data_IF_072255564951
#
_entry.id   IF_072255564951
#
_cell.length_a   1.000
_cell.length_b   1.000
_cell.length_c   1.000
_cell.angle_alpha   90.00
_cell.angle_beta   90.00
_cell.angle_gamma   90.00
#
_symmetry.space_group_name_H-M   'P 1'
#
loop_
_entity.id
_entity.type
_entity.pdbx_description
1 polymer ?
#
# COMPACT_ATOMS: atom_id res chain seq x y z
N UNK A 1 11.06 -3.21 -12.91
CA UNK A 1 9.59 -3.35 -12.83
C UNK A 1 8.70 -3.27 -14.34
N UNK A 2 7.89 -3.84 -14.51
CA UNK A 2 6.86 -4.35 -15.33
C UNK A 2 6.69 -3.18 -16.01
N UNK A 3 6.89 -3.15 -17.61
CA UNK A 3 6.29 -2.19 -18.79
C UNK A 3 4.84 -1.71 -17.76
N UNK A 4 4.00 -2.38 -17.74
CA UNK A 4 2.40 -2.06 -17.33
C UNK A 4 2.42 -1.44 -15.97
N UNK A 5 3.23 -2.12 -15.29
CA UNK A 5 3.63 -1.14 -13.78
C UNK A 5 3.77 0.24 -13.45
N UNK A 6 5.27 0.24 -14.67
CA UNK A 6 5.63 1.57 -14.94
C UNK A 6 4.47 2.94 -15.68
N UNK A 7 3.52 2.18 -16.21
CA UNK A 7 2.75 2.83 -17.16
C UNK A 7 1.56 2.92 -15.64
N UNK A 8 1.11 2.42 -15.17
CA UNK A 8 0.11 2.23 -14.46
C UNK A 8 0.86 3.11 -13.03
N UNK A 9 2.03 3.46 -12.97
CA UNK A 9 3.01 4.48 -11.65
C UNK A 9 2.48 5.73 -12.37
N UNK A 10 2.88 6.12 -13.56
CA UNK A 10 2.75 7.56 -14.40
C UNK A 10 1.50 7.93 -14.29
N UNK A 11 0.62 6.90 -14.57
CA UNK A 11 -1.42 7.66 -14.76
C UNK A 11 -1.26 8.49 -13.30
N UNK A 12 -0.99 7.55 -12.32
CA UNK A 12 -1.67 7.80 -10.91
C UNK A 12 -0.87 8.76 -10.32
N UNK A 13 0.34 8.99 -10.78
CA UNK A 13 1.53 10.15 -10.05
C UNK A 13 0.88 10.91 -11.04
N UNK A 14 0.52 11.40 -12.10
CA UNK A 14 0.43 12.21 -13.64
C UNK A 14 -1.05 12.67 -13.24
N UNK A 15 -1.51 12.32 -12.59
CA UNK A 15 -3.36 12.46 -12.26
C UNK A 15 -3.18 13.38 -10.89
N UNK A 16 -2.18 12.95 -9.76
CA UNK A 16 -1.96 13.67 -8.69
C UNK A 16 -1.38 15.25 -8.46
N UNK A 17 -2.21 16.24 -8.35
CA UNK A 17 -1.43 17.47 -8.19
C UNK A 17 -0.32 17.83 -7.35
N UNK A 18 -0.39 16.79 -6.18
CA UNK A 18 0.71 16.97 -5.28
C UNK A 18 1.68 16.54 -5.47
N UNK A 19 1.40 15.17 -6.58
CA UNK A 19 2.91 14.39 -6.86
C UNK A 19 3.76 15.46 -7.85
N UNK A 20 2.58 15.87 -8.90
CA UNK A 20 3.45 16.93 -9.83
C UNK A 20 4.08 17.62 -9.57
N UNK A 21 3.92 18.68 -8.10
CA UNK A 21 4.45 19.58 -7.82
C UNK A 21 5.60 19.67 -7.33
N UNK A 22 5.63 18.11 -6.52
CA UNK A 22 6.48 17.91 -5.44
C UNK A 22 8.20 18.17 -6.21
N UNK A 23 8.81 19.14 -5.67
CA UNK A 23 10.09 19.52 -5.73
C UNK A 23 11.42 18.55 -5.41
N UNK A 24 11.10 17.58 -4.75
CA UNK A 24 12.46 16.61 -4.73
C UNK A 24 11.63 15.43 -4.52
N UNK A 25 12.72 14.24 -3.80
CA UNK A 25 11.99 12.86 -3.79
C UNK A 25 11.67 12.59 -2.07
N UNK A 26 11.94 13.34 -1.15
CA UNK A 26 11.48 13.68 -0.04
C UNK A 26 10.07 13.71 0.02
N UNK A 27 9.49 15.11 -1.06
CA UNK A 27 8.28 15.17 -1.24
C UNK A 27 7.41 14.67 -2.05
N UNK A 28 7.99 13.82 -3.23
CA UNK A 28 7.48 12.83 -3.62
C UNK A 28 6.92 11.43 -3.03
N UNK A 29 7.93 11.13 -1.97
CA UNK A 29 7.82 10.02 -1.09
C UNK A 29 6.50 10.43 -0.32
N UNK A 30 6.69 11.14 -0.01
CA UNK A 30 5.37 11.64 1.71
C UNK A 30 4.09 11.36 0.46
N UNK A 31 4.19 12.46 -0.77
CA UNK A 31 2.53 12.33 -1.34
C UNK A 31 2.36 10.52 -1.76
N UNK A 32 3.52 10.21 -2.08
CA UNK A 32 3.30 8.44 -2.30
C UNK A 32 2.36 8.15 -1.35
N UNK A 33 3.40 7.78 -0.39
CA UNK A 33 2.98 7.09 0.99
C UNK A 33 1.62 7.60 1.79
N UNK A 34 1.22 9.01 1.51
CA UNK A 34 0.16 9.51 1.81
C UNK A 34 -0.90 9.01 0.96
N UNK A 35 -0.72 8.77 -0.36
CA UNK A 35 -1.48 8.24 -1.13
C UNK A 35 -1.96 6.28 -0.94
N UNK A 36 -0.83 5.92 -0.27
CA UNK A 36 -1.01 4.64 0.01
C UNK A 36 -1.89 4.60 1.42
N UNK A 37 -1.98 4.91 1.97
CA UNK A 37 -2.53 5.26 3.75
C UNK A 37 -3.94 5.51 3.07
N UNK A 38 -4.40 6.09 1.91
CA UNK A 38 -5.13 6.41 1.67
C UNK A 38 -6.32 5.70 1.29
N UNK A 39 -5.78 4.37 0.11
CA UNK A 39 -6.17 3.90 -0.32
C UNK A 39 -6.50 2.32 0.44
N UNK A 40 -5.39 2.25 1.79
CA UNK A 40 -4.92 1.20 2.34
C UNK A 40 -6.48 1.30 3.43
N UNK A 41 -6.75 2.95 3.95
CA UNK A 41 -7.81 2.72 4.90
C UNK A 41 -9.53 2.52 4.20
N UNK A 42 -9.39 3.27 3.12
CA UNK A 42 -10.58 2.77 1.99
C UNK A 42 -10.58 1.55 2.14
N UNK A 43 -9.69 0.57 1.55
CA UNK A 43 -9.41 -0.56 1.07
C UNK A 43 -10.08 -1.61 2.69
N UNK A 44 -9.95 -1.34 3.37
CA UNK A 44 -10.24 -1.55 4.88
C UNK A 44 -10.76 -1.52 5.25
N UNK A 45 -12.04 -0.38 4.81
CA UNK A 45 -13.45 -0.54 4.97
C UNK A 45 -13.90 -1.04 4.09
N UNK A 46 -13.54 -1.19 3.18
CA UNK A 46 -14.72 -2.01 1.91
C UNK A 46 -14.61 -3.01 2.45
N UNK A 47 -13.45 -3.87 2.65
CA UNK A 47 -13.09 -5.01 3.45
C UNK A 47 -13.87 -5.78 4.74
N UNK A 48 -14.29 -5.12 5.50
CA UNK A 48 -15.01 -4.64 6.53
C UNK A 48 -16.52 -4.63 6.59
N UNK A 49 -16.97 -4.00 5.35
CA UNK A 49 -18.57 -4.34 4.87
C UNK A 49 -18.61 -5.80 4.59
N UNK A 50 -17.74 -6.08 3.35
CA UNK A 50 -17.84 -7.08 2.70
C UNK A 50 -17.81 -8.58 3.76
N UNK A 51 -17.07 -8.29 4.75
CA UNK A 51 -16.83 -9.50 6.39
C UNK A 51 -18.03 -9.37 6.88
N UNK A 52 -18.96 -8.08 6.62
CA UNK A 52 -20.32 -8.19 8.01
C UNK A 52 -21.39 -8.92 6.75
N UNK A 53 -21.19 -8.98 5.41
CA UNK A 53 -22.68 -9.29 4.33
C UNK A 53 -21.84 -10.77 4.56
N UNK A 54 -20.92 -10.89 4.23
CA UNK A 54 -20.48 -12.80 4.04
C UNK A 54 -20.58 -13.47 5.44
N UNK A 55 -19.92 -12.93 6.62
CA UNK A 55 -19.69 -13.76 7.50
C UNK A 55 -18.49 -14.77 7.33
N UNK A 56 -17.61 -13.97 6.66
CA UNK A 56 -16.49 -15.58 6.45
C UNK A 56 -15.63 -15.05 7.48
N UNK A 57 -14.63 -15.81 8.01
CA UNK A 57 -13.62 -15.54 8.55
C UNK A 57 -12.51 -15.30 8.39
N UNK A 58 -11.98 -15.75 7.03
CA UNK A 58 -11.07 -15.34 6.20
C UNK A 58 -11.29 -13.68 6.14
N UNK A 59 -12.27 -13.29 5.24
CA UNK A 59 -12.61 -11.98 5.18
C UNK A 59 -12.42 -11.02 6.61
N UNK A 60 -13.15 -11.28 7.24
CA UNK A 60 -12.79 -10.86 8.64
C UNK A 60 -12.01 -10.70 9.26
N UNK A 61 -10.67 -11.79 9.29
CA UNK A 61 -9.33 -11.17 9.06
C UNK A 61 -8.31 -10.21 8.95
N UNK A 62 -9.04 -10.87 7.03
CA UNK A 62 -8.44 -9.74 6.49
C UNK A 62 -8.51 -8.24 6.60
N UNK A 63 -9.94 -8.12 6.79
CA UNK A 63 -10.47 -6.63 6.93
C UNK A 63 -10.16 -6.42 8.35
N UNK A 64 -9.23 -6.84 9.10
CA UNK A 64 -8.91 -6.42 11.04
C UNK A 64 -7.66 -6.65 10.87
N UNK A 65 -7.07 -7.58 11.42
CA UNK A 65 -5.76 -7.93 11.83
C UNK A 65 -4.84 -7.53 10.23
N UNK A 66 -4.70 -8.58 9.41
CA UNK A 66 -4.30 -8.29 8.10
C UNK A 66 -4.16 -6.98 7.56
N UNK A 67 -4.92 -5.94 7.70
CA UNK A 67 -5.55 -4.94 7.16
C UNK A 67 -4.83 -3.51 8.04
N UNK A 68 -5.20 -3.59 9.13
CA UNK A 68 -4.23 -3.34 10.90
C UNK A 68 -3.21 -2.97 10.53
N UNK A 69 -2.45 -4.30 9.71
CA UNK A 69 -0.71 -4.34 9.75
C UNK A 69 -0.77 -3.08 7.95
N UNK A 70 -1.10 -3.78 7.49
CA UNK A 70 -0.77 -2.65 5.69
C UNK A 70 -0.81 -1.32 6.05
N UNK A 71 -2.16 -0.89 7.25
CA UNK A 71 -2.15 0.38 6.95
C UNK A 71 -0.80 1.30 7.97
N UNK A 72 -0.87 -0.12 9.12
CA UNK A 72 0.29 0.85 9.78
C UNK A 72 1.38 0.77 9.53
N UNK A 73 1.43 -0.47 8.56
CA UNK A 73 3.55 -0.03 8.00
C UNK A 73 3.47 0.79 7.18
N UNK A 74 2.67 1.45 6.04
CA UNK A 74 2.28 2.89 5.40
C UNK A 74 2.85 3.64 6.46
N UNK A 75 2.00 3.78 7.45
CA UNK A 75 1.90 5.33 8.75
C UNK A 75 2.91 4.85 8.85
N UNK A 76 4.29 3.98 9.56
CA UNK A 76 5.32 3.61 9.77
C UNK A 76 6.12 4.16 8.82
N UNK A 77 6.22 4.04 7.88
CA UNK A 77 7.01 4.28 6.69
C UNK A 77 7.39 5.95 5.87
N UNK A 78 6.14 6.35 6.28
CA UNK A 78 5.57 7.63 6.55
C UNK A 78 6.22 8.84 7.67
N UNK A 79 5.65 8.16 8.99
CA UNK A 79 6.70 8.67 9.55
C UNK A 79 8.69 8.64 10.23
N UNK A 80 8.70 7.44 9.75
CA UNK A 80 9.84 7.33 9.29
C UNK A 80 10.82 8.20 8.29
N UNK A 81 9.97 8.58 7.60
CA UNK A 81 10.49 9.61 6.30
C UNK A 81 10.74 11.21 6.41
N UNK A 82 9.38 11.31 7.75
CA UNK A 82 9.23 12.79 7.92
C UNK A 82 10.09 12.83 9.45
N UNK A 83 10.36 12.10 10.06
CA UNK A 83 11.38 12.09 11.30
C UNK A 83 13.00 12.24 11.10
N UNK A 84 12.96 12.27 9.64
CA UNK A 84 14.45 12.42 9.09
C UNK A 84 15.63 11.31 9.67
N UNK A 85 14.95 10.32 10.12
CA UNK A 85 15.39 8.93 10.74
C UNK A 85 16.34 8.25 10.04
N UNK A 86 15.60 7.16 9.18
CA UNK A 86 16.65 6.53 8.17
C UNK A 86 15.36 6.63 6.73
N UNK A 87 15.80 6.30 5.76
CA UNK A 87 15.12 6.45 4.38
C UNK A 87 15.51 4.80 4.29
N UNK A 88 16.03 3.65 5.09
CA UNK A 88 16.62 2.40 4.92
C UNK A 88 15.08 1.85 5.46
N UNK A 89 14.70 2.52 6.48
CA UNK A 89 13.78 2.27 7.68
C UNK A 89 12.28 2.14 6.85
N UNK A 90 11.92 3.60 6.33
CA UNK A 90 10.98 3.93 5.46
C UNK A 90 10.63 2.73 4.20
N UNK A 91 12.11 2.44 3.78
CA UNK A 91 12.34 1.31 2.33
C UNK A 91 11.57 0.03 2.97
N UNK A 92 11.75 -0.68 4.16
CA UNK A 92 10.73 -2.34 4.97
C UNK A 92 10.01 -1.90 5.27
N UNK A 93 9.55 -0.54 6.19
CA UNK A 93 7.81 -0.81 6.06
C UNK A 93 6.84 -0.37 4.64
N UNK A 94 7.56 0.51 3.64
CA UNK A 94 6.95 0.73 2.64
C UNK A 94 6.65 -0.75 2.11
N UNK A 95 7.90 -1.99 1.67
CA UNK A 95 7.96 -2.88 1.64
C UNK A 95 6.68 -4.17 2.37
N UNK A 96 6.99 -4.19 3.37
CA UNK A 96 6.14 -5.36 4.38
C UNK A 96 5.01 -4.91 4.06
N UNK A 97 4.19 -3.57 3.78
CA UNK A 97 2.81 -3.27 3.91
C UNK A 97 1.71 -4.07 3.27
N UNK A 98 2.18 -4.78 1.71
CA UNK A 98 1.75 -5.81 1.13
C UNK A 98 1.75 -7.18 1.61
N UNK A 99 2.42 -7.64 2.43
CA UNK A 99 2.08 -8.58 2.93
C UNK A 99 1.57 -9.27 3.89
N UNK A 100 0.76 -8.00 4.41
CA UNK A 100 -0.82 -8.56 5.10
C UNK A 100 -1.51 -9.14 4.01
N UNK A 101 -1.60 -7.97 3.22
CA UNK A 101 -2.22 -8.17 1.92
C UNK A 101 -2.23 -9.82 1.32
N UNK A 102 -1.07 -10.31 1.01
CA UNK A 102 -0.62 -11.66 0.45
C UNK A 102 -1.12 -13.07 1.26
N UNK A 103 -1.27 -12.21 3.22
CA UNK A 103 -1.64 -13.55 3.85
C UNK A 103 -3.74 -13.35 3.75
N UNK A 104 -4.19 -12.05 3.22
CA UNK A 104 -5.74 -12.09 2.80
C UNK A 104 -5.87 -13.15 1.53
N UNK A 105 -5.09 -12.79 0.73
CA UNK A 105 -5.45 -13.78 -0.42
C UNK A 105 -5.23 -15.20 -0.39
N UNK A 106 -4.07 -15.94 0.71
CA UNK A 106 -4.29 -17.01 0.88
C UNK A 106 -5.27 -17.72 1.55
N UNK A 107 -5.64 -16.93 3.02
CA UNK A 107 -6.97 -17.31 3.33
C UNK A 107 -8.23 -17.14 2.67
N UNK A 108 -8.39 -16.93 2.11
CA UNK A 108 -9.60 -16.60 0.67
C UNK A 108 -9.55 -17.75 -0.49
N UNK A 109 -8.17 -17.93 -0.64
CA UNK A 109 -8.03 -19.36 -1.43
C UNK A 109 -8.77 -20.59 -0.55
N UNK A 110 -8.24 -20.60 0.94
CA UNK A 110 -8.24 -21.55 1.60
C UNK A 110 -9.89 -21.64 1.49
N UNK A 111 -10.64 -20.67 1.80
CA UNK A 111 -12.59 -20.43 1.55
C UNK A 111 -12.45 -20.46 0.42
N UNK A 112 -11.91 -20.79 -0.91
CA UNK A 112 -13.10 -20.72 -1.86
C UNK A 112 -13.69 -19.81 -2.28
N UNK A 113 -12.99 -18.25 -1.82
CA UNK A 113 -13.70 -17.14 -1.98
C UNK A 113 -12.68 -15.97 -3.31
N UNK A 114 -13.55 -15.78 -4.32
CA UNK A 114 -13.53 -14.93 -5.70
C UNK A 114 -14.03 -14.21 -5.48
N UNK A 115 -13.34 -12.59 -5.64
CA UNK A 115 -14.34 -11.74 -5.46
C UNK A 115 -13.22 -10.49 -6.58
N UNK A 116 -13.51 -10.29 -7.87
CA UNK A 116 -12.53 -9.35 -8.48
C UNK A 116 -12.39 -7.31 -7.51
N UNK A 117 -13.39 -7.50 -7.03
CA UNK A 117 -13.37 -6.00 -6.16
C UNK A 117 -11.97 -6.52 -4.92
N UNK A 118 -11.88 -7.74 -4.53
CA UNK A 118 -10.61 -7.18 -3.78
C UNK A 118 -9.55 -7.89 -4.27
N UNK A 119 -9.55 -8.61 -5.48
CA UNK A 119 -8.22 -8.65 -6.49
C UNK A 119 -7.89 -7.35 -7.22
N UNK A 120 -8.67 -6.51 -7.47
CA UNK A 120 -8.26 -5.34 -8.10
C UNK A 120 -7.81 -4.32 -6.61
N UNK A 121 -7.96 -4.57 -5.13
CA UNK A 121 -8.08 -4.04 -4.32
C UNK A 121 -6.15 -4.60 -3.69
N UNK A 122 -6.16 -5.65 -4.20
CA UNK A 122 -4.58 -6.27 -4.16
C UNK A 122 -3.74 -5.43 -5.04
N UNK A 123 -4.11 -5.36 -6.39
CA UNK A 123 -3.46 -5.05 -7.35
C UNK A 123 -3.00 -3.51 -6.81
N UNK A 124 -3.40 -3.06 -6.75
CA UNK A 124 -3.51 -1.09 -6.09
C UNK A 124 -2.63 -1.19 -4.44
N UNK A 125 -2.91 -2.25 -3.65
CA UNK A 125 -2.04 -2.11 -2.81
C UNK A 125 -0.54 -2.80 -3.11
N UNK A 126 -0.47 -3.48 -3.59
CA UNK A 126 0.88 -3.79 -3.96
C UNK A 126 1.35 -3.31 -4.98
N UNK A 127 0.53 -2.32 -5.59
CA UNK A 127 1.44 -1.04 -6.68
C UNK A 127 2.39 0.09 -5.72
N UNK A 128 1.08 0.50 -4.81
CA UNK A 128 1.67 1.57 -3.50
C UNK A 128 2.66 1.51 -3.10
N UNK A 129 2.64 -0.38 -2.78
CA UNK A 129 3.75 -0.45 -1.81
C UNK A 129 5.34 -0.56 -2.65
N UNK A 130 5.02 -0.77 -3.93
CA UNK A 130 6.17 -0.79 -4.93
C UNK A 130 6.65 0.59 -4.96
N UNK A 131 6.04 1.64 -5.81
CA UNK A 131 6.07 3.03 -5.34
C UNK A 131 6.62 3.50 -4.47
N UNK A 132 6.25 3.31 -3.41
CA UNK A 132 6.87 3.50 -2.23
C UNK A 132 7.85 3.27 -1.70
N UNK A 133 8.18 2.15 -2.00
CA UNK A 133 9.55 1.35 -1.47
C UNK A 133 10.72 1.77 -2.77
N UNK A 134 10.29 2.16 -4.18
CA UNK A 134 10.93 2.90 -5.03
C UNK A 134 11.78 4.55 -4.83
N UNK A 135 10.54 4.80 -4.53
CA UNK A 135 10.79 6.16 -3.79
C UNK A 135 11.65 6.67 -2.52
N UNK A 136 11.54 5.79 -1.68
CA UNK A 136 12.57 5.51 -0.17
C UNK A 136 13.65 5.16 -0.72
N UNK A 137 13.52 3.84 -1.60
CA UNK A 137 14.90 3.22 -1.91
C UNK A 137 15.59 4.01 -2.14
N UNK A 138 15.63 5.17 -3.42
CA UNK A 138 16.25 6.02 -4.01
C UNK A 138 16.40 6.81 -3.26
N UNK A 139 15.70 7.62 -2.39
CA UNK A 139 16.50 8.49 -1.36
C UNK A 139 17.37 7.29 -0.18
N UNK A 140 17.18 6.62 -0.02
CA UNK A 140 18.06 5.57 1.13
C UNK A 140 20.01 5.71 0.10
N UNK A 141 19.71 5.08 -0.84
CA UNK A 141 20.75 5.01 -2.28
C UNK A 141 21.75 6.41 -2.15
N UNK A 142 20.73 7.79 -1.87
CA UNK A 142 21.64 9.02 -1.86
C UNK A 142 21.85 10.00 -0.46
N UNK A 143 21.87 9.19 0.51
CA UNK A 143 21.73 9.53 2.04
C UNK A 143 23.45 9.45 2.12
#
# INVERSE_FOLDING_TARGET
MDDMLIKQCNNILGSNPEAMKAENYDKLSEVIITMAINEAVEGQKFLKGLAAATKSPALTECANSEFDSVVENFKNSLGDLKDKADAYDAVWDASFARHGFDNCIYKMKVEKIVNPQVTALNITITLFSDMASFATGYLSSIQ
#
